data_IF_302146739918
#
_entry.id   IF_302146739918
#
_cell.length_a   1.000
_cell.length_b   1.000
_cell.length_c   1.000
_cell.angle_alpha   90.00
_cell.angle_beta   90.00
_cell.angle_gamma   90.00
#
_symmetry.space_group_name_H-M   'P 1'
#
loop_
_entity.id
_entity.type
_entity.pdbx_description
1 polymer ?
#
# COMPACT_ATOMS: atom_id res chain seq x y z
N UNK A 1 4.53 -12.81 1.35
CA UNK A 1 4.57 -12.11 2.43
C UNK A 1 2.98 -11.71 2.45
N UNK A 2 2.85 -12.08 3.75
CA UNK A 2 1.23 -12.45 4.23
C UNK A 2 0.88 -11.11 5.50
N UNK A 3 -0.19 -10.68 5.90
CA UNK A 3 -0.28 -9.91 6.82
C UNK A 3 -1.91 -10.09 7.24
N UNK A 4 -2.30 -10.40 8.64
CA UNK A 4 -3.46 -10.72 8.86
C UNK A 4 -3.94 -9.41 10.23
N UNK A 5 -5.50 -9.21 10.17
CA UNK A 5 -5.64 -8.12 11.01
C UNK A 5 -5.35 -6.64 10.73
N UNK A 6 -4.57 -6.39 10.26
CA UNK A 6 -3.58 -4.93 9.51
C UNK A 6 -4.99 -3.88 9.09
N UNK A 7 -4.52 -2.65 9.51
CA UNK A 7 -4.96 -1.28 8.56
C UNK A 7 -4.30 -1.28 7.58
N UNK A 8 -5.50 -0.59 6.33
CA UNK A 8 -4.67 -0.49 4.94
C UNK A 8 -3.44 0.44 5.46
N UNK A 9 -3.66 1.43 6.51
CA UNK A 9 -2.05 2.42 6.96
C UNK A 9 -0.68 1.11 7.13
N UNK A 10 -1.55 0.42 7.69
CA UNK A 10 0.07 -0.34 8.16
C UNK A 10 0.24 -1.23 6.83
N UNK A 11 -0.78 -1.81 5.87
CA UNK A 11 -0.63 -2.40 4.52
C UNK A 11 0.32 -1.72 3.86
N UNK A 12 0.37 0.02 3.78
CA UNK A 12 0.99 0.74 2.80
C UNK A 12 2.49 1.13 3.51
N UNK A 13 2.81 0.95 4.73
CA UNK A 13 3.93 1.11 5.33
C UNK A 13 4.41 0.09 4.83
N UNK A 14 4.08 -1.16 5.22
CA UNK A 14 4.92 -2.08 4.76
C UNK A 14 5.54 -2.48 3.31
N UNK A 15 4.45 -2.11 2.27
CA UNK A 15 4.98 -2.00 0.96
C UNK A 15 6.14 -0.89 0.50
N UNK A 16 6.00 0.42 1.22
CA UNK A 16 6.91 1.32 1.32
C UNK A 16 8.38 0.80 1.92
N UNK A 17 7.80 0.05 2.76
CA UNK A 17 9.59 -0.01 3.30
C UNK A 17 10.24 -1.62 2.27
N UNK A 18 9.43 -2.34 2.32
CA UNK A 18 9.69 -3.35 1.01
C UNK A 18 10.49 -2.97 -0.73
N UNK A 19 9.20 -2.40 -0.92
CA UNK A 19 10.03 -1.76 -2.19
C UNK A 19 10.96 -0.48 -2.40
N UNK A 20 11.20 0.16 -0.70
CA UNK A 20 11.48 1.06 -0.84
C UNK A 20 11.46 2.91 -1.22
N UNK A 21 9.80 2.54 -1.48
CA UNK A 21 9.30 3.98 -2.08
C UNK A 21 8.29 4.67 -1.03
N UNK A 22 7.84 6.10 -1.24
CA UNK A 22 7.03 6.99 -0.42
C UNK A 22 5.86 6.11 -1.05
N UNK A 23 4.92 6.35 -0.48
CA UNK A 23 3.41 6.05 -1.55
C UNK A 23 2.68 7.08 -1.05
N UNK A 24 1.95 7.51 -1.64
CA UNK A 24 0.85 8.51 -1.01
C UNK A 24 -0.41 8.47 -1.31
N UNK A 25 -1.71 8.29 -0.58
CA UNK A 25 -3.39 7.95 -0.70
C UNK A 25 -3.51 9.37 -1.10
N UNK A 26 -4.80 8.93 -2.43
CA UNK A 26 -5.34 10.19 -3.06
C UNK A 26 -7.07 10.25 -1.85
N UNK A 27 -7.22 9.11 -0.86
CA UNK A 27 -8.24 9.34 0.22
C UNK A 27 -7.73 9.52 1.67
N UNK A 28 -8.19 9.98 2.47
CA UNK A 28 -8.03 10.12 4.13
C UNK A 28 -7.81 8.54 4.57
N UNK A 29 -6.66 7.85 5.50
CA UNK A 29 -6.58 6.50 5.62
C UNK A 29 -7.54 6.49 6.73
N UNK A 30 -8.47 6.77 6.83
CA UNK A 30 -9.10 7.36 8.64
C UNK A 30 -10.00 5.43 8.15
N UNK A 31 -10.11 4.70 7.87
CA UNK A 31 -11.02 3.53 8.02
C UNK A 31 -10.14 2.36 9.39
N UNK A 32 -11.00 2.46 9.95
CA UNK A 32 -10.52 1.09 11.32
C UNK A 32 -10.85 -0.22 10.71
N UNK A 33 -11.12 -0.41 9.59
CA UNK A 33 -11.69 -2.26 9.22
C UNK A 33 -10.05 -2.26 9.43
N UNK A 34 -9.90 -3.93 9.40
CA UNK A 34 -8.59 -4.73 9.25
C UNK A 34 -9.09 -5.50 8.36
N UNK A 35 -7.60 -5.95 7.65
CA UNK A 35 -7.97 -6.41 6.25
C UNK A 35 -6.79 -8.03 6.84
N UNK A 36 -6.63 -9.04 5.77
CA UNK A 36 -5.66 -9.88 5.44
C UNK A 36 -5.16 -9.70 4.33
N UNK A 37 -3.89 -9.24 4.23
CA UNK A 37 -3.43 -8.53 2.92
C UNK A 37 -2.00 -9.69 2.41
N UNK A 38 -2.34 -10.42 1.18
CA UNK A 38 -1.38 -11.30 0.61
C UNK A 38 -0.33 -10.80 -0.20
N UNK A 39 0.71 -10.65 -0.81
CA UNK A 39 1.14 -10.44 -1.92
C UNK A 39 2.85 -11.07 -2.08
N UNK A 40 3.26 -11.59 -3.53
CA UNK A 40 4.52 -11.94 -3.55
C UNK A 40 5.68 -11.37 -4.20
N UNK A 41 6.33 -11.02 -2.74
CA UNK A 41 7.85 -10.31 -3.17
C UNK A 41 8.30 -10.26 -5.31
N UNK A 42 7.10 -10.69 -6.11
CA UNK A 42 7.58 -11.30 -7.29
C UNK A 42 6.75 -10.17 -7.74
N UNK A 43 5.95 -10.03 -7.49
CA UNK A 43 4.67 -8.45 -7.77
C UNK A 43 5.07 -7.24 -7.76
N UNK A 44 4.94 -6.24 -9.09
CA UNK A 44 5.45 -5.48 -9.17
C UNK A 44 4.99 -4.35 -7.98
N UNK A 45 5.17 -2.91 -7.75
CA UNK A 45 4.41 -2.03 -6.93
C UNK A 45 2.82 -1.56 -7.48
N UNK A 46 2.96 -1.94 -9.01
CA UNK A 46 1.92 -0.93 -9.47
C UNK A 46 0.75 -2.31 -9.44
N UNK A 47 1.54 -3.57 -9.12
CA UNK A 47 -0.08 -4.93 -9.17
C UNK A 47 0.04 -4.88 -7.15
N UNK A 48 1.02 -4.59 -6.67
CA UNK A 48 0.37 -4.71 -5.17
C UNK A 48 -0.96 -2.83 -5.17
N UNK A 49 -0.09 -2.10 -5.74
CA UNK A 49 -0.65 -1.06 -5.17
C UNK A 49 -2.65 -0.98 -5.94
N UNK A 50 -2.95 -2.20 -6.83
CA UNK A 50 -4.08 -2.24 -7.65
C UNK A 50 -4.70 -3.00 -6.56
N UNK A 51 -4.38 -3.60 -5.98
CA UNK A 51 -4.81 -5.08 -5.00
C UNK A 51 -5.19 -3.81 -3.72
N UNK A 52 -4.40 -3.16 -3.72
CA UNK A 52 -5.11 -2.12 -1.97
C UNK A 52 -6.26 -1.65 -2.59
N UNK A 53 -6.21 -1.21 -3.74
CA UNK A 53 -7.34 -0.30 -4.07
C UNK A 53 -8.79 -1.13 -4.48
N UNK A 54 -8.51 -2.18 -4.84
CA UNK A 54 -9.38 -2.91 -5.21
C UNK A 54 -10.29 -3.52 -3.57
N UNK A 55 -9.34 -4.04 -2.97
CA UNK A 55 -9.88 -4.44 -1.44
C UNK A 55 -10.23 -3.48 -0.42
N UNK A 56 -9.84 -2.72 -0.54
CA UNK A 56 -9.96 -1.89 0.42
C UNK A 56 -10.94 0.00 -0.38
N UNK A 57 -10.76 0.09 -1.43
CA UNK A 57 -11.39 1.21 -2.15
C UNK A 57 -10.34 2.32 -2.33
N UNK A 58 -9.45 1.97 -1.52
CA UNK A 58 -7.82 3.61 -1.10
C UNK A 58 -6.96 3.41 -2.05
N UNK A 59 -7.07 4.95 -3.04
CA UNK A 59 -6.63 4.53 -4.04
C UNK A 59 -4.96 5.52 -3.72
N UNK A 60 -3.94 4.13 -4.25
CA UNK A 60 -2.62 4.65 -3.97
C UNK A 60 -1.90 5.00 -5.53
N UNK A 61 -0.65 5.23 -4.77
CA UNK A 61 0.17 5.67 -6.12
C UNK A 61 1.70 5.87 -5.02
N UNK A 62 2.92 5.91 -6.08
CA UNK A 62 3.86 5.94 -5.52
C UNK A 62 4.37 7.68 -5.64
N UNK A 63 4.45 8.13 -4.54
CA UNK A 63 4.73 9.29 -4.31
C UNK A 63 5.92 9.64 -5.34
N UNK A 64 5.85 11.25 -5.40
CA UNK A 64 7.68 11.91 -6.24
C UNK A 64 8.82 11.29 -5.36
N UNK A 65 9.77 10.86 -5.38
CA UNK A 65 10.77 10.86 -4.74
C UNK A 65 11.56 12.09 -4.17
N UNK A 66 11.93 12.47 -2.90
CA UNK A 66 12.09 13.36 -2.38
C UNK A 66 13.47 13.53 -3.27
N UNK A 67 13.31 14.88 -3.63
CA UNK A 67 14.94 15.42 -4.24
C UNK A 67 14.66 15.13 -5.95
N UNK A 68 13.93 14.86 -6.62
CA UNK A 68 13.44 13.84 -7.54
C UNK A 68 13.10 15.26 -8.92
N UNK A 69 12.53 16.40 -8.30
CA UNK A 69 12.18 17.44 -9.08
C UNK A 69 13.75 18.12 -10.30
#
# INVERSE_FOLDING_TARGET
ISMSDVRVAEIIRKVEEIYSVDIETVAPLDDDRLYNFNFLKSNTLDDVLDIIEKMSGVKCRPAPAAGAE
#
